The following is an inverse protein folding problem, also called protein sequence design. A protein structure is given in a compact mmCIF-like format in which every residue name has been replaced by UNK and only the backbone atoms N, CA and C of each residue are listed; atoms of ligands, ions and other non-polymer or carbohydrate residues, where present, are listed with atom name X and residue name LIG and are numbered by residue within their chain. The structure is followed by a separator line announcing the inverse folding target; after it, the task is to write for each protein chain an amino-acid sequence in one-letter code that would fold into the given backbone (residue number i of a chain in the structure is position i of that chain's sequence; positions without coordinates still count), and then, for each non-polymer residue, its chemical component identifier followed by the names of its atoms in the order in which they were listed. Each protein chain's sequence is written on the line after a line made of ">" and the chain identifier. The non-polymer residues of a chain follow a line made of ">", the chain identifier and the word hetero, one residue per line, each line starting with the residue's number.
data_IF_450476447101
#
_entry.id   IF_450476447101
#
_cell.length_a   1.000
_cell.length_b   1.000
_cell.length_c   1.000
_cell.angle_alpha   90.00
_cell.angle_beta   90.00
_cell.angle_gamma   90.00
#
_symmetry.space_group_name_H-M   'P 1'
#
loop_
_entity.id
_entity.type
_entity.pdbx_description
1 polymer ?
#
# COMPACT_ATOMS: atom_id res chain seq x y z
N UNK A 1 1.41 -11.59 12.84
CA UNK A 1 0.75 -11.17 10.81
C UNK A 1 1.53 -9.48 10.66
N UNK A 2 2.60 -9.45 10.19
CA UNK A 2 2.95 -7.79 9.96
C UNK A 2 2.11 -7.78 8.73
N UNK A 3 1.57 -7.03 9.24
CA UNK A 3 0.59 -5.94 8.10
C UNK A 3 1.11 -5.14 7.67
N UNK A 4 1.64 -4.84 6.58
CA UNK A 4 2.17 -4.33 5.58
C UNK A 4 1.64 -2.87 4.92
N UNK A 5 1.51 -1.88 5.21
CA UNK A 5 1.15 -0.54 5.02
C UNK A 5 1.35 -0.32 3.41
N UNK A 6 2.01 -1.09 2.26
CA UNK A 6 2.32 -0.60 1.39
C UNK A 6 0.83 -0.13 0.38
N UNK A 7 -0.26 -0.77 0.73
CA UNK A 7 -0.92 0.13 -0.46
C UNK A 7 -1.68 1.24 0.08
N UNK A 8 -1.68 1.37 1.26
CA UNK A 8 -1.74 2.77 1.88
C UNK A 8 -0.79 4.27 1.12
N UNK A 9 0.82 3.13 0.98
CA UNK A 9 1.80 4.34 0.41
C UNK A 9 1.43 4.18 -1.23
N UNK A 10 1.08 3.22 -1.89
CA UNK A 10 0.07 3.65 -2.70
C UNK A 10 -0.27 4.67 -3.14
N UNK A 11 -1.76 4.00 -2.72
CA UNK A 11 -2.96 5.30 -2.64
C UNK A 11 -2.80 6.31 -1.94
N UNK A 12 -2.16 6.78 -1.68
CA UNK A 12 -0.99 8.58 -1.28
C UNK A 12 -0.08 8.61 -2.44
N UNK A 13 0.12 8.22 -3.81
CA UNK A 13 1.48 8.36 -4.57
C UNK A 13 2.66 8.07 -4.20
N UNK A 14 2.77 7.76 -2.81
CA UNK A 14 4.17 7.90 -2.08
C UNK A 14 5.30 6.83 -2.26
N UNK A 15 4.71 5.60 -2.81
CA UNK A 15 5.30 4.39 -3.21
C UNK A 15 6.27 4.60 -3.53
N UNK A 16 6.79 5.56 -4.91
CA UNK A 16 8.19 5.72 -5.35
C UNK A 16 9.06 6.53 -4.46
N UNK A 17 8.54 7.47 -3.72
CA UNK A 17 9.75 8.17 -2.25
C UNK A 17 9.89 7.40 -1.05
N UNK A 18 9.05 6.10 -0.61
CA UNK A 18 9.32 5.35 0.06
C UNK A 18 10.46 4.67 -0.58
N UNK A 19 10.37 3.80 -1.46
CA UNK A 19 11.28 3.06 -2.24
C UNK A 19 12.79 3.74 -2.17
N UNK A 20 12.97 5.06 -2.42
CA UNK A 20 14.26 5.44 -2.55
C UNK A 20 14.39 6.00 -0.93
N UNK A 21 13.25 6.09 0.39
CA UNK A 21 13.84 6.67 1.20
C UNK A 21 14.33 5.50 2.11
N UNK A 22 14.55 4.05 2.22
CA UNK A 22 14.93 2.91 2.58
C UNK A 22 14.63 2.86 4.21
N UNK A 23 13.69 3.30 4.42
CA UNK A 23 12.81 3.24 5.67
C UNK A 23 11.41 1.85 5.54
N UNK A 24 11.35 1.70 6.41
CA UNK A 24 10.61 0.44 6.84
C UNK A 24 8.83 1.35 6.37
N UNK A 25 7.75 0.18 5.87
CA UNK A 25 6.62 1.14 5.65
C UNK A 25 5.96 2.08 6.37
N UNK A 26 6.23 1.06 7.87
CA UNK A 26 5.17 2.11 8.55
C UNK A 26 5.68 3.32 9.21
N UNK A 27 7.17 3.29 9.23
CA UNK A 27 7.74 4.55 9.84
C UNK A 27 7.78 5.56 9.40
N UNK A 28 8.14 5.30 7.56
CA UNK A 28 7.68 6.42 5.97
C UNK A 28 6.50 6.79 6.71
N UNK A 29 5.20 6.06 6.54
CA UNK A 29 3.62 6.51 7.62
C UNK A 29 3.55 7.23 8.12
N UNK A 30 4.01 6.87 9.00
CA UNK A 30 3.88 7.86 10.37
C UNK A 30 4.71 9.28 10.51
N UNK A 31 6.23 9.12 9.92
CA UNK A 31 7.17 10.43 9.49
C UNK A 31 6.83 11.52 8.56
N UNK A 32 6.23 10.82 7.25
CA UNK A 32 6.50 11.35 6.45
C UNK A 32 4.74 11.68 5.90
N UNK A 33 3.40 10.71 6.22
CA UNK A 33 2.60 11.02 6.09
C UNK A 33 1.93 11.35 7.20
N UNK A 34 2.15 11.48 8.43
CA UNK A 34 1.57 11.80 9.63
C UNK A 34 0.24 10.81 10.07
N UNK A 35 0.48 9.59 9.61
CA UNK A 35 -0.29 8.45 9.59
C UNK A 35 0.09 7.51 10.67
N UNK A 36 -0.37 7.89 12.28
CA UNK A 36 0.01 7.13 13.43
C UNK A 36 -0.50 5.99 13.38
N UNK A 37 -1.88 5.53 12.97
CA UNK A 37 -2.13 4.15 13.43
C UNK A 37 -2.53 3.48 11.84
N UNK A 38 -1.73 3.61 10.84
CA UNK A 38 -1.44 2.73 9.87
C UNK A 38 -1.44 1.13 9.81
N UNK A 39 -1.30 0.67 11.22
CA UNK A 39 -1.23 -1.07 11.75
C UNK A 39 -2.81 -1.41 12.39
N UNK A 40 -3.28 -0.37 12.44
CA UNK A 40 -4.79 -0.83 13.25
C UNK A 40 -5.78 -1.33 12.14
N UNK A 41 -6.19 -1.84 12.49
CA UNK A 41 -7.96 -2.86 11.34
C UNK A 41 -8.52 -1.43 11.09
N UNK A 42 -9.34 -0.86 11.97
CA UNK A 42 -10.28 0.14 11.56
C UNK A 42 -9.72 1.42 11.04
N UNK A 43 -8.42 1.90 11.15
CA UNK A 43 -7.50 2.78 10.43
C UNK A 43 -8.09 2.34 8.60
N UNK A 44 -7.02 1.34 8.43
CA UNK A 44 -7.16 0.25 6.89
C UNK A 44 -8.20 0.29 6.70
N UNK A 45 -9.53 -0.03 7.43
CA UNK A 45 -10.84 -0.31 6.98
C UNK A 45 -11.29 0.72 6.90
N UNK A 46 -11.53 1.79 7.79
CA UNK A 46 -11.87 3.30 7.19
C UNK A 46 -11.56 3.65 5.80
N UNK A 47 -10.37 3.49 5.96
CA UNK A 47 -9.36 4.33 4.85
C UNK A 47 -9.84 3.63 3.47
N UNK A 48 -10.40 2.28 3.41
CA UNK A 48 -10.58 1.29 2.25
C UNK A 48 -11.72 1.41 2.08
N UNK A 49 -13.02 2.08 3.31
CA UNK A 49 -14.50 1.84 2.89
C UNK A 49 -14.60 2.53 1.19
N UNK A 50 -14.19 2.99 0.72
CA UNK A 50 -14.06 3.24 -0.54
C UNK A 50 -13.57 2.11 -1.61
N UNK A 51 -14.02 0.73 -2.01
CA UNK A 51 -13.59 -0.29 -2.59
C UNK A 51 -12.91 0.45 -3.91
N UNK A 52 -13.23 1.91 -4.74
CA UNK A 52 -12.72 2.21 -5.36
C UNK A 52 -10.89 2.60 -5.53
N UNK A 53 -10.73 2.80 -3.89
CA UNK A 53 -9.32 3.35 -3.69
C UNK A 53 -8.73 2.53 -3.83
N UNK A 54 -9.36 0.92 -3.51
CA UNK A 54 -8.04 0.06 -2.87
C UNK A 54 -8.49 -0.79 -4.60
N UNK A 55 -8.98 -0.42 -5.40
CA UNK A 55 -9.21 -1.14 -6.56
C UNK A 55 -7.76 -0.26 -7.16
N UNK A 56 -8.33 0.91 -7.27
CA UNK A 56 -6.81 1.92 -7.90
C UNK A 56 -5.67 1.13 -7.21
N UNK A 57 -5.20 1.44 -5.96
CA UNK A 57 -4.13 1.46 -5.12
C UNK A 57 -3.32 -0.67 -5.88
N UNK A 58 -4.39 -1.45 -5.86
CA UNK A 58 -3.60 -2.62 -6.12
C UNK A 58 -2.79 -2.33 -7.94
N UNK A 59 -4.01 -2.10 -8.55
CA UNK A 59 -3.70 -1.35 -9.81
C UNK A 59 -2.15 -0.86 -9.87
N UNK A 60 -1.99 0.11 -9.08
CA UNK A 60 -0.67 1.20 -8.94
C UNK A 60 0.01 0.35 -8.58
N UNK A 61 -0.04 -0.52 -7.65
CA UNK A 61 1.20 -1.42 -6.93
C UNK A 61 1.49 -2.36 -8.56
N UNK A 62 0.84 -3.16 -8.86
CA UNK A 62 1.06 -3.63 -10.03
C UNK A 62 1.74 -3.26 -11.40
N UNK A 63 1.51 -2.30 -11.56
CA UNK A 63 1.81 -1.37 -12.29
C UNK A 63 3.75 -1.11 -12.13
N UNK A 64 3.87 -0.56 -10.90
CA UNK A 64 5.14 -0.20 -10.14
C UNK A 64 5.87 -1.18 -9.76
N UNK A 65 5.41 -1.98 -9.35
CA UNK A 65 6.31 -3.00 -8.63
C UNK A 65 6.75 -3.98 -9.70
N UNK A 66 8.13 -4.01 -9.52
CA UNK A 66 8.36 -5.17 -10.15
C UNK A 66 7.96 -6.85 -9.71
N UNK A 67 7.16 -7.14 -10.35
CA UNK A 67 6.77 -8.49 -10.28
C UNK A 67 7.36 -9.38 -10.64
N UNK A 68 7.92 -10.69 -9.47
CA UNK A 68 9.04 -11.82 -10.39
C UNK A 68 8.28 -12.12 -11.38
N UNK A 69 8.73 -13.24 -12.64
CA UNK A 69 7.93 -13.98 -13.43
C UNK A 69 7.22 -15.40 -13.15
N UNK A 70 5.99 -15.52 -12.96
CA UNK A 70 5.10 -16.43 -12.21
C UNK A 70 5.03 -16.35 -11.11
N UNK A 71 5.10 -14.97 -10.32
CA UNK A 71 4.53 -14.87 -9.32
C UNK A 71 2.76 -14.29 -9.24
N UNK A 72 1.80 -14.54 -8.66
CA UNK A 72 0.57 -14.21 -8.63
C UNK A 72 0.31 -12.91 -7.57
N UNK A 73 -0.01 -11.87 -7.97
CA UNK A 73 -0.72 -10.77 -7.48
C UNK A 73 -2.21 -10.69 -6.95
N UNK A 74 -2.62 -9.72 -5.87
CA UNK A 74 -3.90 -9.32 -5.42
C UNK A 74 -4.45 -8.83 -6.95
N UNK A 75 -3.92 -8.24 -7.97
CA UNK A 75 -4.73 -8.22 -8.95
C UNK A 75 -4.97 -9.26 -9.74
N UNK A 76 -4.55 -10.18 -9.68
CA UNK A 76 -5.29 -11.86 -10.76
C UNK A 76 -5.76 -12.52 -10.47
N UNK A 77 -6.61 -11.61 -8.77
CA UNK A 77 -7.80 -12.45 -7.95
C UNK A 77 -8.93 -11.03 -8.04
N UNK A 78 -8.99 -10.31 -8.86
CA UNK A 78 -9.92 -9.15 -9.65
C UNK A 78 -11.01 -9.34 -10.51
N UNK A 79 -10.69 -10.71 -10.83
CA UNK A 79 -11.20 -11.02 -12.11
C UNK A 79 -12.77 -11.83 -11.91
#
# INVERSE_FOLDING_TARGET
>A
MDRKPERLLVAENQYKEFKKSGKKPSDFCKENLRMSDVKSYDYVFNYFSNSGILVEAIKEYHRTAKIPKGEYTLLDLLK
#
